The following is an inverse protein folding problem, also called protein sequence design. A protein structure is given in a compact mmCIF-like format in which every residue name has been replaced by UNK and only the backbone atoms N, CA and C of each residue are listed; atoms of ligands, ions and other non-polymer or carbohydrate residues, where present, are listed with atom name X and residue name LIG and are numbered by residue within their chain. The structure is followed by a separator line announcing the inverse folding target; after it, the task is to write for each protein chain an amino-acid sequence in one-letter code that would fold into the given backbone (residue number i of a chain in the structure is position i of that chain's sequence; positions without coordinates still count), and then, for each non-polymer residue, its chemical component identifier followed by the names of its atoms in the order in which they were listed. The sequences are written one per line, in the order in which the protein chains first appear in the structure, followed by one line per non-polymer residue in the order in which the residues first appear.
data_IF_075667853757
#
_entry.id   IF_075667853757
#
_cell.length_a   1.000
_cell.length_b   1.000
_cell.length_c   1.000
_cell.angle_alpha   90.00
_cell.angle_beta   90.00
_cell.angle_gamma   90.00
#
_symmetry.space_group_name_H-M   'P 1'
#
loop_
_entity.id
_entity.type
_entity.pdbx_description
1 polymer ?
#
# COMPACT_ATOMS: atom_id res chain seq x y z
N UNK A 1 -5.63 11.23 -19.64
CA UNK A 1 -5.64 11.93 -18.94
C UNK A 1 -4.86 11.71 -17.91
N UNK A 2 -3.61 12.02 -17.45
CA UNK A 2 -2.47 11.49 -16.84
C UNK A 2 -2.20 12.95 -16.10
N UNK A 3 -2.40 12.98 -14.78
CA UNK A 3 -2.13 14.01 -13.96
C UNK A 3 -3.35 15.74 -13.66
N UNK A 4 -3.91 15.74 -12.82
CA UNK A 4 -3.99 16.95 -11.88
C UNK A 4 -4.22 16.71 -10.59
N UNK A 5 -5.10 15.80 -10.07
CA UNK A 5 -5.41 15.97 -8.39
C UNK A 5 -5.28 14.55 -7.52
N UNK A 6 -4.16 14.13 -8.18
CA UNK A 6 -3.76 13.14 -7.11
C UNK A 6 -2.89 13.45 -6.07
N UNK A 7 -2.26 15.09 -5.94
CA UNK A 7 -1.03 15.37 -4.62
C UNK A 7 -1.40 15.54 -3.89
N UNK A 8 -3.08 15.24 -3.63
CA UNK A 8 -3.19 15.44 -1.63
C UNK A 8 -3.62 14.73 -1.00
N UNK A 9 -3.61 13.10 -1.63
CA UNK A 9 -4.48 11.76 -1.16
C UNK A 9 -3.52 10.45 -0.79
N UNK A 10 -2.04 11.29 -1.18
CA UNK A 10 -1.34 10.55 -0.60
C UNK A 10 0.32 10.95 -0.06
N UNK A 11 1.12 10.57 0.40
CA UNK A 11 2.06 10.59 0.84
C UNK A 11 3.53 9.90 0.07
N UNK A 12 4.34 10.74 -0.06
CA UNK A 12 5.81 9.50 -0.61
C UNK A 12 6.46 9.22 0.19
N UNK A 13 6.45 7.78 0.17
CA UNK A 13 7.50 7.37 1.42
C UNK A 13 8.89 6.95 0.66
N UNK A 14 9.10 6.25 -0.39
CA UNK A 14 10.06 6.20 -0.80
C UNK A 14 10.48 6.50 -2.95
N UNK A 15 11.11 6.30 -3.38
CA UNK A 15 11.29 6.21 -4.78
C UNK A 15 12.50 5.77 -5.69
N UNK A 16 12.14 4.88 -6.30
CA UNK A 16 13.34 4.62 -7.11
C UNK A 16 13.35 5.34 -8.80
N UNK A 17 14.44 4.43 -9.77
CA UNK A 17 14.05 4.76 -11.05
C UNK A 17 12.64 4.15 -11.33
N UNK A 18 12.46 2.82 -11.07
CA UNK A 18 11.51 1.99 -12.15
C UNK A 18 10.25 1.97 -10.69
N UNK A 19 10.38 2.26 -9.89
CA UNK A 19 9.41 2.22 -8.89
C UNK A 19 8.60 3.52 -7.79
N UNK A 20 8.10 3.95 -7.35
CA UNK A 20 7.71 4.83 -6.11
C UNK A 20 6.65 3.73 -5.12
N UNK A 21 6.84 4.27 -3.87
CA UNK A 21 5.78 3.54 -2.66
C UNK A 21 5.45 4.95 -1.77
N UNK A 22 3.70 4.98 -1.44
CA UNK A 22 3.38 5.81 -1.32
C UNK A 22 2.31 5.05 -0.20
N UNK A 23 2.04 6.13 0.82
CA UNK A 23 0.87 5.95 1.75
C UNK A 23 -0.37 6.44 1.50
N UNK A 24 -1.12 5.81 1.23
CA UNK A 24 -2.63 6.44 0.84
C UNK A 24 -3.74 6.66 2.58
N UNK A 25 -3.90 8.64 2.41
CA UNK A 25 -4.50 9.17 3.61
C UNK A 25 -5.43 9.03 3.15
N UNK A 26 -6.63 9.28 2.15
CA UNK A 26 -8.05 9.39 1.85
C UNK A 26 -8.70 8.10 2.44
N UNK A 27 -8.41 7.15 3.02
CA UNK A 27 -8.96 6.25 3.58
C UNK A 27 -8.90 6.00 4.95
N UNK A 28 -9.81 6.61 5.37
CA UNK A 28 -9.95 6.58 7.28
C UNK A 28 -10.48 5.42 7.83
N UNK A 29 -10.87 4.24 6.98
CA UNK A 29 -11.48 3.30 7.65
C UNK A 29 -10.05 1.95 7.43
N UNK A 30 -8.88 2.55 6.84
CA UNK A 30 -8.03 1.94 6.68
C UNK A 30 -7.05 2.31 6.26
N UNK A 31 -6.34 2.98 7.33
CA UNK A 31 -5.31 3.82 7.56
C UNK A 31 -3.55 3.65 7.41
N UNK A 32 -3.59 2.22 7.62
CA UNK A 32 -2.21 1.37 7.39
C UNK A 32 -2.33 0.87 5.69
N UNK A 33 -2.20 1.62 4.82
CA UNK A 33 -2.82 1.40 2.92
C UNK A 33 -1.59 1.36 2.84
N UNK A 34 -0.85 1.48 2.27
CA UNK A 34 0.56 1.66 0.99
C UNK A 34 0.23 1.08 -0.38
N UNK A 35 1.02 2.00 -1.14
CA UNK A 35 0.75 0.99 -2.86
C UNK A 35 2.34 1.18 -3.48
N UNK A 36 2.47 0.04 -3.77
CA UNK A 36 3.67 0.01 -4.72
C UNK A 36 3.42 0.38 -6.06
N UNK A 37 4.17 1.21 -7.21
CA UNK A 37 3.61 1.94 -8.16
C UNK A 37 4.58 1.87 -9.19
N UNK A 38 4.47 1.30 -10.02
CA UNK A 38 5.34 0.76 -11.79
C UNK A 38 5.56 2.67 -11.67
N UNK A 39 6.85 3.27 -12.32
CA UNK A 39 6.74 4.56 -12.37
C UNK A 39 6.31 5.05 -13.93
N UNK A 40 6.96 4.03 -14.72
CA UNK A 40 6.36 4.01 -16.51
C UNK A 40 4.99 3.01 -16.57
N UNK A 41 4.13 3.95 -17.76
CA UNK A 41 2.90 3.47 -17.49
C UNK A 41 3.12 2.07 -18.76
N UNK A 42 2.75 0.82 -17.50
CA UNK A 42 1.98 -0.33 -17.84
C UNK A 42 1.04 -0.57 -17.15
N UNK A 43 -0.17 -1.43 -18.25
CA UNK A 43 -1.23 -1.84 -17.63
C UNK A 43 -1.03 -3.21 -16.64
N UNK A 44 -0.53 -4.09 -17.02
CA UNK A 44 -0.27 -5.14 -16.49
C UNK A 44 1.08 -5.90 -15.93
N UNK A 45 1.21 -6.72 -15.06
CA UNK A 45 2.34 -7.04 -14.68
C UNK A 45 3.16 -7.74 -15.98
N UNK A 46 2.12 -8.51 -17.15
CA UNK A 46 3.08 -8.95 -18.31
C UNK A 46 3.22 -8.53 -19.32
N UNK A 47 3.05 -6.89 -19.04
CA UNK A 47 3.29 -6.09 -19.92
C UNK A 47 5.13 -5.36 -19.38
N UNK A 48 5.52 -6.13 -18.03
CA UNK A 48 6.69 -5.91 -17.71
C UNK A 48 7.79 -6.92 -17.89
N UNK A 49 9.00 -6.68 -18.28
CA UNK A 49 10.14 -7.54 -18.57
C UNK A 49 10.38 -8.80 -17.42
N UNK A 50 10.14 -9.84 -17.39
CA UNK A 50 10.34 -10.86 -15.91
C UNK A 50 11.43 -10.48 -15.23
N UNK A 51 12.75 -9.94 -15.22
CA UNK A 51 13.41 -8.87 -14.27
C UNK A 51 13.05 -8.10 -13.56
N UNK A 52 11.86 -6.98 -14.39
CA UNK A 52 11.06 -5.89 -13.90
C UNK A 52 10.00 -6.33 -12.89
N UNK A 53 9.02 -7.61 -12.97
CA UNK A 53 8.04 -8.06 -12.38
C UNK A 53 8.49 -8.59 -11.03
N UNK A 54 9.85 -9.44 -11.33
CA UNK A 54 10.89 -9.51 -10.29
C UNK A 54 10.97 -9.00 -9.01
N UNK A 55 11.48 -7.77 -9.67
CA UNK A 55 11.56 -6.52 -9.26
C UNK A 55 10.63 -5.59 -8.26
N UNK A 56 9.52 -5.62 -8.76
CA UNK A 56 8.79 -4.87 -8.76
C UNK A 56 8.00 -6.21 -7.56
N UNK A 57 8.05 -6.96 -7.35
CA UNK A 57 7.21 -7.76 -6.17
C UNK A 57 8.10 -8.27 -4.90
N UNK A 58 9.58 -7.95 -5.27
CA UNK A 58 10.20 -7.67 -4.62
C UNK A 58 10.01 -6.86 -3.44
N UNK A 59 9.88 -5.56 -4.50
CA UNK A 59 9.74 -4.42 -3.37
C UNK A 59 8.24 -4.60 -2.60
N UNK A 60 7.32 -5.31 -3.34
CA UNK A 60 5.91 -5.27 -2.44
C UNK A 60 6.34 -6.38 -1.63
N UNK A 61 6.98 -7.33 -1.50
CA UNK A 61 7.25 -8.35 -0.37
C UNK A 61 8.22 -7.71 0.40
N UNK A 62 8.79 -6.66 0.30
CA UNK A 62 9.84 -5.93 1.49
C UNK A 62 8.77 -4.86 2.47
N UNK A 63 7.98 -4.23 1.85
CA UNK A 63 7.34 -3.26 2.01
C UNK A 63 6.07 -3.95 2.67
N UNK A 64 6.09 -5.12 2.78
CA UNK A 64 4.45 -6.07 3.44
C UNK A 64 5.61 -6.53 4.82
N UNK A 65 6.75 -7.01 4.67
CA UNK A 65 7.76 -7.55 6.00
C UNK A 65 7.66 -6.48 6.61
N UNK A 66 8.40 -5.18 6.51
CA UNK A 66 8.44 -3.57 6.97
C UNK A 66 6.74 -3.96 7.41
N UNK A 67 5.53 -3.59 6.98
CA UNK A 67 4.33 -3.43 8.09
C UNK A 67 4.24 -4.59 8.99
N UNK A 68 4.63 -5.85 8.35
CA UNK A 68 4.18 -7.25 9.56
C UNK A 68 5.09 -6.66 10.78
N UNK A 69 6.55 -6.22 10.81
CA UNK A 69 6.72 -6.46 11.90
C UNK A 69 6.64 -5.15 12.62
N UNK A 70 6.36 -4.02 12.32
CA UNK A 70 6.23 -2.71 12.97
C UNK A 70 4.84 -2.86 13.03
N UNK A 71 4.10 -3.19 12.46
CA UNK A 71 2.42 -3.27 12.79
C UNK A 71 1.79 -4.28 13.73
N UNK A 72 2.32 -5.76 13.17
CA UNK A 72 1.74 -6.93 13.48
C UNK A 72 0.28 -6.94 13.38
N UNK A 73 -0.26 -6.99 11.90
CA UNK A 73 -1.73 -7.13 12.05
C UNK A 73 -2.06 -8.39 11.89
N UNK A 74 -3.28 -8.91 11.66
CA UNK A 74 -3.37 -9.94 11.72
C UNK A 74 -3.05 -11.03 10.49
N UNK A 75 -3.65 -9.74 9.24
CA UNK A 75 -3.24 -10.36 8.14
C UNK A 75 -2.89 -8.98 7.09
N UNK A 76 -1.71 -9.42 6.02
CA UNK A 76 -1.68 -8.40 5.43
C UNK A 76 -2.24 -8.74 4.06
N UNK A 77 -2.88 -7.81 3.05
CA UNK A 77 -3.65 -8.23 1.81
C UNK A 77 -2.91 -7.33 0.86
N UNK A 78 -2.50 -8.26 -0.19
CA UNK A 78 -1.53 -7.58 -1.40
C UNK A 78 -2.89 -7.97 -2.30
N UNK A 79 -2.65 -6.98 -3.37
CA UNK A 79 -3.18 -6.88 -4.50
C UNK A 79 -3.02 -5.83 -5.76
N UNK A 80 -3.17 -6.23 -6.76
CA UNK A 80 -2.68 -5.29 -8.20
C UNK A 80 -4.50 -5.65 -8.69
N UNK A 81 -5.26 -4.72 -8.64
CA UNK A 81 -6.52 -4.45 -9.86
C UNK A 81 -5.82 -3.64 -10.87
N UNK A 82 -6.86 -2.54 -11.11
CA UNK A 82 -6.51 -1.20 -11.88
C UNK A 82 -7.26 -1.04 -13.18
N UNK A 83 -8.91 -1.90 -12.62
CA UNK A 83 -10.10 -1.52 -13.52
C UNK A 83 -10.56 -0.04 -13.76
N UNK A 84 -10.58 0.90 -13.09
CA UNK A 84 -10.70 2.22 -13.27
C UNK A 84 -9.33 3.10 -13.72
N UNK A 85 -8.19 2.86 -12.96
CA UNK A 85 -6.44 2.96 -13.34
C UNK A 85 -5.79 2.27 -13.85
N UNK A 86 -6.15 1.89 -15.11
CA UNK A 86 -5.13 0.57 -15.65
C UNK A 86 -3.84 1.23 -15.46
N UNK A 87 -2.84 1.53 -14.69
CA UNK A 87 -1.24 1.66 -14.48
C UNK A 87 -1.24 1.06 -13.13
N UNK A 88 0.10 0.20 -13.30
CA UNK A 88 0.39 -1.21 -12.02
C UNK A 88 1.39 -0.10 -11.08
N UNK A 89 -0.22 -0.97 -9.96
CA UNK A 89 0.27 -0.26 -8.57
C UNK A 89 -0.21 -1.73 -7.73
N UNK A 90 0.41 -2.52 -6.71
CA UNK A 90 -0.13 -3.10 -5.72
C UNK A 90 -0.59 -2.19 -4.69
N UNK A 91 -1.43 -2.47 -3.87
CA UNK A 91 -2.01 -2.62 -2.79
C UNK A 91 -0.94 -3.64 -1.33
N UNK A 92 -0.86 -2.41 -1.07
CA UNK A 92 -0.43 -3.02 0.74
C UNK A 92 -1.33 -2.59 1.98
N UNK A 93 -1.77 -3.98 2.40
CA UNK A 93 -2.77 -3.04 3.41
C UNK A 93 -2.88 -4.22 4.48
N UNK A 94 -2.77 -3.60 5.73
CA UNK A 94 -2.47 -4.39 7.49
C UNK A 94 -3.99 -4.37 7.28
N UNK A 95 -4.50 -5.30 7.65
CA UNK A 95 -6.10 -5.74 8.51
C UNK A 95 -6.00 -6.17 9.66
N UNK A 96 -7.37 -6.18 10.72
CA UNK A 96 -7.26 -6.77 11.72
C UNK A 96 -8.61 -7.21 12.00
N UNK A 97 -8.64 -8.32 12.94
CA UNK A 97 -9.73 -8.89 12.83
C UNK A 97 -11.30 -8.20 12.81
N UNK A 98 -10.75 -7.03 14.31
CA UNK A 98 -12.07 -5.68 14.15
C UNK A 98 -11.82 -4.94 12.93
N UNK A 99 -10.99 -4.63 11.84
CA UNK A 99 -11.05 -3.24 11.26
C UNK A 99 -13.03 -3.39 10.67
N UNK A 100 -12.90 -1.97 9.74
CA UNK A 100 -14.45 -1.93 9.09
C UNK A 100 -14.79 -3.17 8.56
N UNK A 101 -13.88 -4.23 7.73
CA UNK A 101 -14.50 -4.66 6.49
C UNK A 101 -14.47 -6.12 6.48
N UNK A 102 -13.39 -6.54 7.92
CA UNK A 102 -12.77 -7.44 8.24
C UNK A 102 -14.33 -9.06 8.84
N UNK A 103 -14.17 -10.12 7.82
CA UNK A 103 -12.86 -10.36 6.66
C UNK A 103 -13.40 -10.41 5.09
N UNK A 104 -13.98 -9.39 5.34
CA UNK A 104 -14.26 -8.65 3.56
C UNK A 104 -12.98 -8.22 3.01
N UNK A 105 -12.91 -8.00 1.84
CA UNK A 105 -11.89 -7.22 1.27
C UNK A 105 -12.31 -5.54 1.48
N UNK A 106 -11.03 -4.26 1.73
CA UNK A 106 -11.26 -3.22 2.02
C UNK A 106 -12.11 -2.41 1.20
N UNK A 107 -12.88 -3.31 0.08
CA UNK A 107 -13.61 -2.87 -1.15
C UNK A 107 -14.34 -3.50 -1.11
N UNK A 108 -14.90 -4.57 -0.51
CA UNK A 108 -16.46 -5.21 0.01
C UNK A 108 -17.18 -4.56 1.11
N UNK A 109 -18.49 -5.17 1.28
CA UNK A 109 -19.30 -4.31 2.39
C UNK A 109 -18.57 -4.32 3.62
N UNK A 110 -18.98 -3.73 3.99
CA UNK A 110 -18.65 -2.79 5.47
C UNK A 110 -19.14 -4.13 6.47
N UNK A 111 -18.40 -4.34 7.55
CA UNK A 111 -19.40 -5.48 8.46
C UNK A 111 -19.33 -4.79 9.74
N UNK A 112 -19.36 -3.39 9.97
CA UNK A 112 -19.26 -3.25 11.75
C UNK A 112 -18.91 -1.91 11.52
N UNK A 113 -19.71 -1.34 12.60
CA UNK A 113 -19.53 0.50 12.51
C UNK A 113 -18.56 1.52 13.38
N UNK A 114 -17.87 2.37 12.59
CA UNK A 114 -16.53 2.83 13.28
C UNK A 114 -15.37 2.44 13.22
N UNK A 115 -14.31 3.00 13.57
CA UNK A 115 -13.03 2.58 13.16
C UNK A 115 -12.52 2.35 14.59
N UNK A 116 -12.10 1.29 15.09
CA UNK A 116 -11.47 0.92 16.33
C UNK A 116 -10.50 2.22 16.99
N UNK A 117 -10.39 2.13 18.08
CA UNK A 117 -9.26 3.23 18.51
C UNK A 117 -7.77 3.35 18.32
N UNK A 118 -7.64 2.15 18.41
CA UNK A 118 -6.44 1.78 18.00
C UNK A 118 -6.12 2.19 16.28
N UNK A 119 -6.67 1.40 15.80
CA UNK A 119 -6.40 2.20 14.31
C UNK A 119 -6.33 3.64 13.96
N UNK A 120 -7.20 3.82 14.90
CA UNK A 120 -7.74 5.91 14.82
C UNK A 120 -6.19 5.71 15.21
N UNK A 121 -5.19 5.12 16.13
CA UNK A 121 -4.02 6.18 16.82
C UNK A 121 -2.64 5.26 16.04
N UNK A 122 -3.36 4.69 14.92
CA UNK A 122 -2.04 4.35 13.95
C UNK A 122 -1.20 5.74 13.21
N UNK A 123 -2.13 6.36 13.18
CA UNK A 123 -2.09 7.76 12.39
C UNK A 123 -0.86 8.45 13.12
N UNK A 124 -0.66 8.52 14.08
CA UNK A 124 0.21 9.06 14.52
C UNK A 124 1.72 8.34 14.71
N UNK A 125 1.68 6.72 14.59
CA UNK A 125 2.88 5.62 14.52
C UNK A 125 2.97 5.58 13.04
N UNK A 126 1.91 5.85 11.92
CA UNK A 126 2.57 5.43 10.23
C UNK A 126 4.10 6.01 9.88
N UNK A 127 3.82 7.22 10.40
CA UNK A 127 5.50 8.49 9.50
C UNK A 127 6.95 7.55 10.66
N UNK A 128 6.64 6.29 11.32
CA UNK A 128 7.49 5.33 11.29
C UNK A 128 8.07 4.53 10.39
N UNK A 129 6.91 4.27 10.66
CA UNK A 129 7.02 2.71 9.36
C UNK A 129 6.79 3.36 8.33
N UNK A 130 6.31 4.35 8.06
CA UNK A 130 7.25 4.77 6.27
C UNK A 130 8.84 4.97 6.51
N UNK A 131 9.01 5.48 7.95
CA UNK A 131 10.58 5.87 7.80
C UNK A 131 11.19 4.29 7.83
N UNK A 132 10.86 3.28 8.21
CA UNK A 132 11.33 1.81 7.76
C UNK A 132 11.03 1.25 6.48
N UNK A 133 9.86 1.58 6.25
CA UNK A 133 9.82 1.17 5.02
C UNK A 133 11.05 1.98 3.73
N UNK A 134 10.97 2.75 4.03
CA UNK A 134 12.21 4.04 3.56
C UNK A 134 13.49 3.27 3.57
N UNK A 135 14.10 3.18 4.92
CA UNK A 135 15.32 2.46 5.06
C UNK A 135 15.48 1.03 4.85
N UNK A 136 14.51 0.09 4.63
CA UNK A 136 14.58 -1.50 4.21
C UNK A 136 15.31 -1.28 2.65
N UNK A 137 13.97 -0.16 1.93
CA UNK A 137 13.88 -0.19 0.44
C UNK A 137 15.14 0.61 -0.26
N UNK A 138 15.74 1.59 0.60
CA UNK A 138 16.84 2.34 0.11
C UNK A 138 18.52 1.68 0.70
N UNK A 139 18.61 0.68 1.57
CA UNK A 139 19.43 -0.27 1.63
C UNK A 139 20.27 -0.60 0.91
N UNK A 140 21.45 -0.82 0.55
CA UNK A 140 22.13 -1.62 -0.32
C UNK A 140 22.29 -2.64 -0.13
#
# INVERSE_FOLDING_TARGET
MCGADDHKAVHLVARSRDWRVVRVLDNPDHPAFWRVIWNDHAAEMTDLEPHQRSALMQTVCKVEAVVRRELQPFKVNLASLGNVVPHLHWHVVARWQDDPHFPQPIWGTRQRDGVPAHLMRLEVGLPHVDRAIQAELMSR
#
